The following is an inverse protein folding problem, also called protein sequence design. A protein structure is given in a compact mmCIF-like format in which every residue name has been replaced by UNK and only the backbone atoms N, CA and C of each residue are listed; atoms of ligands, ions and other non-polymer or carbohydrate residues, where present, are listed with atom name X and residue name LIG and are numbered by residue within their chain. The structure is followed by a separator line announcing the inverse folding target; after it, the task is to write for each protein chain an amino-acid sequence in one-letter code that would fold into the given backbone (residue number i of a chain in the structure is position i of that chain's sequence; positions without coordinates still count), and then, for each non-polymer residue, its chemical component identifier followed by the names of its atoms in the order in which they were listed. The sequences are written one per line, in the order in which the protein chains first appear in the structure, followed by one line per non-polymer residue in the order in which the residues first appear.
data_IF_496770543621
#
_entry.id   IF_496770543621
#
_cell.length_a   1.000
_cell.length_b   1.000
_cell.length_c   1.000
_cell.angle_alpha   90.00
_cell.angle_beta   90.00
_cell.angle_gamma   90.00
#
_symmetry.space_group_name_H-M   'P 1'
#
loop_
_entity.id
_entity.type
_entity.pdbx_description
1 polymer ?
#
# COMPACT_ATOMS: atom_id res chain seq x y z
N UNK A 1 6.74 -8.02 -24.93
CA UNK A 1 6.01 -8.20 -24.26
C UNK A 1 5.96 -7.16 -22.81
N UNK A 2 5.83 -6.18 -22.75
CA UNK A 2 5.90 -5.90 -20.99
C UNK A 2 5.79 -6.56 -19.91
N UNK A 3 6.73 -6.84 -19.38
CA UNK A 3 6.96 -7.90 -18.14
C UNK A 3 6.86 -7.03 -16.92
N UNK A 4 6.40 -8.01 -15.90
CA UNK A 4 6.64 -7.07 -14.83
C UNK A 4 8.31 -7.62 -14.35
N UNK A 5 8.40 -6.57 -13.61
CA UNK A 5 9.96 -6.42 -13.07
C UNK A 5 9.78 -6.91 -11.45
N UNK A 6 10.23 -8.09 -11.48
CA UNK A 6 10.17 -8.66 -10.32
C UNK A 6 11.27 -8.57 -8.80
N UNK A 7 11.83 -8.08 -9.67
CA UNK A 7 13.60 -7.37 -8.48
C UNK A 7 12.65 -5.86 -8.13
N UNK A 8 11.92 -5.16 -8.87
CA UNK A 8 11.24 -3.59 -8.80
C UNK A 8 10.31 -4.11 -7.74
N UNK A 9 9.49 -5.16 -7.74
CA UNK A 9 8.05 -5.38 -7.01
C UNK A 9 8.36 -6.05 -5.96
N UNK A 10 9.47 -6.79 -5.70
CA UNK A 10 10.10 -7.32 -4.34
C UNK A 10 11.14 -6.36 -3.69
N UNK A 11 11.51 -4.99 -3.96
CA UNK A 11 12.12 -3.87 -3.90
C UNK A 11 11.30 -3.08 -2.94
N UNK A 12 9.58 -2.96 -3.81
CA UNK A 12 8.89 -2.16 -3.30
C UNK A 12 8.47 -2.50 -2.32
N UNK A 13 8.32 -3.53 -2.66
CA UNK A 13 7.41 -4.90 -1.15
C UNK A 13 8.17 -4.79 0.01
N UNK A 14 9.42 -5.09 -0.14
CA UNK A 14 10.62 -4.56 1.33
C UNK A 14 10.28 -3.42 1.65
N UNK A 15 10.11 -2.25 1.26
CA UNK A 15 10.17 -0.97 1.70
C UNK A 15 8.37 -0.65 2.12
N UNK A 16 7.40 -1.26 1.89
CA UNK A 16 6.06 -1.41 2.27
C UNK A 16 5.85 -1.90 3.71
N UNK A 17 6.98 -3.43 3.85
CA UNK A 17 7.14 -3.65 5.00
C UNK A 17 7.81 -3.03 6.17
N UNK A 18 8.82 -2.52 5.32
CA UNK A 18 9.35 -1.37 6.46
C UNK A 18 8.23 -0.60 7.37
N UNK A 19 7.86 -0.12 6.07
CA UNK A 19 6.52 1.57 6.35
C UNK A 19 5.54 0.45 7.30
N UNK A 20 5.10 -0.76 7.08
CA UNK A 20 4.20 -1.17 8.12
C UNK A 20 4.87 -1.33 9.63
N UNK A 21 6.29 -1.93 9.66
CA UNK A 21 6.74 -1.87 11.00
C UNK A 21 6.54 -0.72 11.71
N UNK A 22 6.92 0.51 10.74
CA UNK A 22 7.06 1.97 11.34
C UNK A 22 5.88 2.11 11.61
N UNK A 23 4.83 2.02 11.03
CA UNK A 23 3.16 2.31 11.04
C UNK A 23 2.97 1.60 12.02
N UNK A 24 2.47 0.76 12.40
CA UNK A 24 2.35 -0.48 13.68
C UNK A 24 2.97 0.23 14.71
N UNK A 25 4.08 0.71 14.93
CA UNK A 25 4.79 1.53 15.91
C UNK A 25 4.65 2.49 16.48
N UNK A 26 3.77 3.08 15.32
CA UNK A 26 3.86 5.02 15.68
C UNK A 26 2.10 4.97 16.13
N UNK A 27 1.66 3.75 16.54
CA UNK A 27 0.46 3.91 16.53
C UNK A 27 -0.05 4.59 17.68
N UNK A 28 -1.35 5.44 17.68
CA UNK A 28 -1.66 6.37 18.75
C UNK A 28 -2.28 5.58 19.83
N UNK A 29 -2.21 6.45 21.05
CA UNK A 29 -2.52 5.80 22.27
C UNK A 29 -4.10 5.97 22.41
N UNK A 30 -4.75 6.94 21.38
CA UNK A 30 -5.87 7.04 21.40
C UNK A 30 -6.75 5.34 20.84
N UNK A 31 -5.86 5.06 19.69
CA UNK A 31 -6.49 3.51 19.42
C UNK A 31 -6.27 2.04 20.12
N UNK A 32 -4.96 2.50 21.19
CA UNK A 32 -4.50 1.53 22.22
C UNK A 32 -5.56 1.48 22.84
N UNK A 33 -6.14 2.43 23.66
CA UNK A 33 -7.09 2.74 24.84
C UNK A 33 -8.62 2.22 24.30
N UNK A 34 -9.12 2.22 23.25
CA UNK A 34 -9.99 1.62 22.36
C UNK A 34 -10.23 -0.16 23.08
N UNK A 35 -8.77 -0.68 22.23
CA UNK A 35 -8.79 -2.09 22.29
C UNK A 35 -7.98 -2.73 23.76
N UNK A 36 -7.21 -1.98 24.67
CA UNK A 36 -7.24 -2.57 25.89
C UNK A 36 -7.93 -2.77 26.87
N UNK A 37 -8.81 -2.56 26.49
CA UNK A 37 -10.36 -3.04 27.39
C UNK A 37 -10.85 -4.71 26.82
N UNK A 38 -10.17 -4.62 25.69
CA UNK A 38 -10.39 -6.01 24.68
C UNK A 38 -9.28 -7.05 25.24
N UNK A 39 -8.98 -7.56 25.79
CA UNK A 39 -8.08 -8.49 26.43
C UNK A 39 -6.87 -8.62 25.73
N UNK A 40 -5.82 -8.10 26.74
CA UNK A 40 -4.34 -8.23 26.21
C UNK A 40 -3.07 -9.21 25.97
N UNK A 41 -4.53 -10.36 25.93
CA UNK A 41 -3.93 -11.71 25.36
C UNK A 41 -3.98 -11.75 24.19
N UNK A 42 -4.78 -10.89 23.42
CA UNK A 42 -5.03 -11.06 22.01
C UNK A 42 -3.80 -10.27 21.06
N UNK A 43 -2.30 -10.73 21.39
CA UNK A 43 -1.44 -9.83 20.77
C UNK A 43 -1.35 -10.00 19.53
N UNK A 44 -0.45 -9.58 18.84
CA UNK A 44 -0.47 -9.56 17.27
C UNK A 44 0.00 -11.20 16.77
N UNK A 45 -1.35 -12.06 16.39
CA UNK A 45 -1.44 -13.64 15.89
C UNK A 45 -0.80 -13.63 14.91
N UNK A 46 0.29 -14.56 14.86
CA UNK A 46 0.98 -14.78 13.50
C UNK A 46 -0.05 -14.84 12.27
N UNK A 47 -1.02 -14.78 12.41
CA UNK A 47 -2.01 -15.37 11.59
C UNK A 47 -2.57 -14.03 10.72
N UNK A 48 -2.42 -13.23 11.95
CA UNK A 48 -2.75 -11.11 11.23
C UNK A 48 -1.75 -10.55 10.53
N UNK A 49 -0.32 -10.95 11.07
CA UNK A 49 0.68 -11.06 10.32
C UNK A 49 0.94 -11.31 9.10
N UNK A 50 0.28 -12.80 9.02
CA UNK A 50 0.36 -13.17 7.81
C UNK A 50 -0.43 -12.57 6.60
N UNK A 51 -1.46 -12.55 7.22
CA UNK A 51 -2.43 -11.99 6.45
C UNK A 51 -2.37 -10.34 5.68
N UNK A 52 -1.39 -9.35 6.78
CA UNK A 52 -0.97 -8.63 6.65
C UNK A 52 0.33 -8.27 5.28
N UNK A 53 0.81 -9.54 5.14
CA UNK A 53 1.89 -9.41 4.45
C UNK A 53 1.37 -10.28 3.11
N UNK A 54 0.45 -10.61 3.29
CA UNK A 54 0.09 -11.37 1.58
C UNK A 54 -0.77 -10.09 2.06
N UNK A 55 -1.71 -9.58 2.16
CA UNK A 55 -2.57 -8.65 1.19
C UNK A 55 -1.31 -7.52 0.85
N UNK A 56 -0.64 -6.99 1.44
CA UNK A 56 -0.13 -5.94 0.81
C UNK A 56 1.06 -6.53 -0.50
N UNK A 57 1.09 -8.21 -0.24
CA UNK A 57 2.24 -8.45 -1.62
C UNK A 57 1.11 -8.85 -2.79
N UNK A 58 0.19 -9.04 -2.67
CA UNK A 58 -1.14 -8.85 -3.41
C UNK A 58 -1.93 -7.75 -4.21
N UNK A 59 -1.65 -6.80 -3.11
CA UNK A 59 -2.42 -5.39 -3.77
C UNK A 59 -1.07 -4.54 -4.77
N UNK A 60 -0.19 -5.06 -4.31
CA UNK A 60 1.47 -4.29 -4.88
C UNK A 60 1.59 -5.48 -6.26
N UNK A 61 1.44 -6.44 -6.09
CA UNK A 61 1.29 -7.44 -7.53
C UNK A 61 0.08 -6.94 -8.40
N UNK A 62 -0.92 -6.92 -8.23
CA UNK A 62 -2.00 -6.19 -8.67
C UNK A 62 -1.83 -4.63 -9.46
N UNK A 63 -1.35 -3.76 -8.70
CA UNK A 63 -1.03 -2.58 -8.74
C UNK A 63 0.36 -2.61 -10.42
N UNK A 64 1.55 -3.40 -10.29
CA UNK A 64 2.23 -3.54 -11.03
C UNK A 64 1.75 -4.51 -12.02
N UNK A 65 0.92 -5.27 -12.20
CA UNK A 65 0.23 -5.94 -13.59
C UNK A 65 -0.74 -5.19 -13.54
N UNK A 66 -1.80 -4.11 -13.41
CA UNK A 66 -1.98 -3.02 -13.71
C UNK A 66 -1.30 -2.72 -14.83
N UNK A 67 -0.27 -1.77 -14.30
CA UNK A 67 0.36 -1.20 -15.16
C UNK A 67 1.25 -1.58 -16.32
N UNK A 68 1.43 -2.58 -16.69
CA UNK A 68 2.00 -3.94 -17.43
C UNK A 68 0.65 -3.87 -18.82
N UNK A 69 -0.23 -3.68 -17.80
CA UNK A 69 -1.42 -4.04 -19.15
C UNK A 69 -1.60 -2.45 -19.62
N UNK A 70 -1.65 -1.13 -19.24
CA UNK A 70 -1.97 0.18 -19.38
C UNK A 70 -0.37 0.59 -20.12
N UNK A 71 -1.05 0.51 -21.65
CA UNK A 71 -0.04 0.77 -23.29
C UNK A 71 -0.32 2.32 -23.46
N UNK A 72 0.61 2.86 -23.56
CA UNK A 72 0.82 4.12 -24.51
C UNK A 72 0.90 5.40 -23.56
N UNK A 73 0.57 4.95 -21.98
CA UNK A 73 1.07 6.15 -20.92
C UNK A 73 2.32 6.28 -20.29
N UNK A 74 2.93 7.50 -20.22
CA UNK A 74 3.65 8.30 -19.87
C UNK A 74 4.20 7.85 -18.61
N UNK A 75 5.59 7.86 -18.52
CA UNK A 75 6.02 7.54 -16.74
C UNK A 75 4.79 8.04 -15.76
N UNK A 76 4.77 9.89 -16.06
CA UNK A 76 3.75 10.37 -15.15
C UNK A 76 2.60 10.20 -15.10
N UNK A 77 1.97 9.76 -16.57
CA UNK A 77 0.71 9.40 -16.23
C UNK A 77 0.21 7.63 -15.30
N UNK A 78 1.51 7.07 -15.49
CA UNK A 78 1.20 5.87 -14.64
C UNK A 78 1.44 6.57 -13.43
N UNK A 79 2.29 7.07 -12.95
CA UNK A 79 2.14 7.92 -11.55
C UNK A 79 0.94 8.53 -10.86
N UNK A 80 0.22 9.41 -11.89
CA UNK A 80 -1.02 9.51 -11.76
C UNK A 80 -2.46 8.45 -11.53
N UNK A 81 -2.11 7.75 -12.46
CA UNK A 81 -2.92 6.63 -12.15
C UNK A 81 -2.72 6.03 -10.94
N UNK A 82 -1.96 5.57 -10.53
CA UNK A 82 -1.73 4.64 -9.22
C UNK A 82 -2.31 5.85 -8.26
N UNK A 83 -1.81 7.02 -8.16
CA UNK A 83 -2.26 7.73 -7.01
C UNK A 83 -4.13 8.15 -7.29
N UNK A 84 -4.61 7.79 -8.71
CA UNK A 84 -5.59 8.42 -8.43
C UNK A 84 -6.51 6.92 -8.45
N UNK A 85 -6.46 5.49 -8.45
CA UNK A 85 -6.51 4.47 -7.96
C UNK A 85 -6.72 4.83 -6.05
N UNK A 86 -5.78 4.42 -5.61
CA UNK A 86 -5.69 4.88 -4.62
C UNK A 86 -6.83 5.87 -3.66
N UNK A 87 -7.12 6.99 -4.41
CA UNK A 87 -8.03 8.12 -3.76
C UNK A 87 -9.30 8.01 -4.07
N UNK A 88 -9.57 7.11 -5.26
CA UNK A 88 -11.12 6.40 -5.53
C UNK A 88 -11.01 5.26 -4.49
N UNK A 89 -10.43 4.37 -3.77
CA UNK A 89 -10.33 3.23 -3.39
C UNK A 89 -10.40 3.95 -1.76
N UNK A 90 -9.91 4.77 -1.22
CA UNK A 90 -9.66 5.65 0.26
C UNK A 90 -11.21 6.40 0.45
N UNK A 91 -11.39 7.55 -0.57
CA UNK A 91 -12.78 8.15 -0.37
C UNK A 91 -13.84 7.23 0.27
N UNK A 92 -14.33 5.90 -0.35
CA UNK A 92 -15.15 5.42 0.58
C UNK A 92 -14.79 5.13 1.68
N UNK A 93 -14.00 4.23 1.93
CA UNK A 93 -13.82 3.97 3.01
C UNK A 93 -13.18 5.07 4.29
N UNK A 94 -13.04 5.84 3.96
CA UNK A 94 -12.36 7.15 4.94
C UNK A 94 -14.41 7.53 5.39
N UNK A 95 -15.26 8.02 4.63
CA UNK A 95 -16.63 7.48 4.39
C UNK A 95 -16.99 6.85 5.38
N UNK A 96 -17.06 5.42 4.76
CA UNK A 96 -17.34 4.71 6.36
C UNK A 96 -16.83 4.35 7.44
N UNK A 97 -15.61 4.53 7.62
CA UNK A 97 -14.66 4.30 9.09
C UNK A 97 -14.97 5.24 9.76
N UNK A 98 -15.09 6.63 9.07
CA UNK A 98 -15.70 7.57 9.90
C UNK A 98 -17.08 7.72 10.36
N UNK A 99 -18.05 7.38 9.75
CA UNK A 99 -19.75 7.94 10.13
C UNK A 99 -19.93 6.53 10.45
N UNK A 100 -19.21 5.45 10.19
CA UNK A 100 -20.25 4.23 10.52
C UNK A 100 -19.27 3.79 11.88
N UNK A 101 -18.06 3.63 12.37
CA UNK A 101 -17.42 3.26 13.14
C UNK A 101 -16.84 4.21 14.16
N UNK A 102 -17.50 5.66 14.39
CA UNK A 102 -17.34 6.74 14.92
C UNK A 102 -16.13 6.64 15.50
N UNK A 103 -14.96 6.90 14.25
CA UNK A 103 -13.77 7.19 14.30
C UNK A 103 -13.51 8.73 14.32
N UNK A 104 -12.28 8.94 15.48
CA UNK A 104 -11.83 10.40 14.93
C UNK A 104 -11.61 10.66 13.70
N UNK A 105 -11.04 12.06 13.42
CA UNK A 105 -10.73 12.42 11.76
C UNK A 105 -9.18 12.08 11.87
N UNK A 106 -8.42 12.77 13.01
CA UNK A 106 -6.88 12.40 13.49
C UNK A 106 -6.49 10.44 13.41
N UNK A 107 -7.95 9.73 14.04
CA UNK A 107 -7.80 8.02 14.16
C UNK A 107 -7.96 7.73 12.75
N UNK A 108 -8.69 8.21 11.65
CA UNK A 108 -9.01 7.66 10.43
C UNK A 108 -8.08 8.39 9.16
N UNK A 109 -7.23 9.21 9.72
CA UNK A 109 -6.62 9.73 8.65
C UNK A 109 -4.85 8.76 8.97
N UNK A 110 -4.93 8.65 10.29
CA UNK A 110 -3.87 7.53 10.83
C UNK A 110 -4.36 6.34 10.06
N UNK A 111 -4.92 5.33 10.28
CA UNK A 111 -5.44 3.90 9.50
C UNK A 111 -5.29 4.51 8.13
N UNK A 112 -5.69 5.43 7.09
CA UNK A 112 -5.35 5.61 5.70
C UNK A 112 -3.57 5.97 5.59
N UNK A 113 -2.75 6.32 6.11
CA UNK A 113 -1.55 6.84 6.12
C UNK A 113 -0.87 5.75 5.69
N UNK A 114 -0.81 4.77 6.33
CA UNK A 114 -0.43 3.17 5.48
C UNK A 114 -0.64 3.36 3.95
N UNK A 115 -1.53 2.87 3.50
CA UNK A 115 -1.90 3.27 2.59
C UNK A 115 -2.03 4.46 1.32
N UNK A 116 -1.51 5.37 2.08
CA UNK A 116 -1.34 6.37 1.29
C UNK A 116 0.01 6.64 1.00
N UNK A 117 0.85 6.15 2.07
CA UNK A 117 2.60 5.77 2.22
C UNK A 117 2.75 4.62 1.07
N UNK A 118 2.16 3.70 0.91
CA UNK A 118 2.53 2.52 0.35
C UNK A 118 2.14 2.44 -1.39
N UNK A 119 0.91 3.69 -1.49
CA UNK A 119 0.19 4.16 -2.70
C UNK A 119 1.71 4.90 -2.84
N UNK A 120 2.46 5.75 -2.86
CA UNK A 120 3.65 6.49 -3.11
C UNK A 120 4.81 5.91 -3.32
N UNK A 121 5.05 4.95 -2.49
CA UNK A 121 6.16 4.12 -3.11
C UNK A 121 5.56 3.61 -4.59
N UNK A 122 4.87 2.64 -4.74
CA UNK A 122 4.22 1.89 -5.85
C UNK A 122 4.75 2.74 -6.74
N UNK A 123 4.07 4.21 -6.88
CA UNK A 123 3.48 5.13 -8.00
C UNK A 123 5.16 5.72 -7.93
N UNK A 124 5.46 5.86 -7.24
CA UNK A 124 7.57 6.41 -7.52
C UNK A 124 8.24 5.12 -8.21
N UNK A 125 7.98 3.89 -7.47
CA UNK A 125 9.14 3.15 -7.88
C UNK A 125 8.77 2.14 -9.08
N UNK A 126 7.46 1.93 -9.34
CA UNK A 126 7.03 0.99 -10.11
C UNK A 126 7.07 1.67 -11.89
N UNK A 127 6.75 3.06 -11.85
CA UNK A 127 6.58 3.81 -13.36
C UNK A 127 7.99 3.83 -13.55
N UNK A 128 8.87 4.12 -12.98
CA UNK A 128 10.65 4.55 -13.25
C UNK A 128 11.64 3.55 -13.09
N UNK A 129 11.17 2.34 -13.03
CA UNK A 129 12.23 1.07 -12.99
C UNK A 129 11.53 0.14 -14.26
N UNK A 130 11.25 0.71 -15.29
CA UNK A 130 11.31 -0.10 -16.72
C UNK A 130 12.82 -1.01 -16.63
N UNK A 131 12.71 -2.57 -17.16
CA UNK A 131 13.66 -3.16 -17.06
C UNK A 131 14.20 -2.22 -18.55
N UNK A 132 15.60 -2.24 -18.04
CA UNK A 132 16.42 -1.65 -18.80
C UNK A 132 16.47 -2.27 -20.37
N UNK A 133 16.15 -1.74 -21.47
CA UNK A 133 16.18 -2.46 -23.02
C UNK A 133 17.70 -2.55 -22.68
N UNK A 134 18.33 -3.70 -22.79
CA UNK A 134 19.50 -4.03 -23.69
C UNK A 134 19.56 -3.41 -24.83
N UNK A 135 20.21 -1.96 -24.62
CA UNK A 135 20.70 -1.15 -25.74
C UNK A 135 21.42 -2.03 -26.86
N UNK A 136 21.98 -3.54 -26.30
CA UNK A 136 22.02 -4.61 -27.64
C UNK A 136 21.12 -5.55 -27.54
N UNK A 137 20.33 -5.14 -28.72
CA UNK A 137 19.57 -6.38 -29.13
C UNK A 137 19.33 -5.68 -31.11
N UNK A 138 19.75 -5.87 -31.72
CA UNK A 138 19.83 -5.91 -33.08
C UNK A 138 19.27 -4.24 -33.73
#
# INVERSE_FOLDING_TARGET
MYKINHKAVMLVFVFQLAVGAMWYASTPSSFLGRFALEDLSKQLSIGMVLLFVLSTFVYLFFTAWLLVRIKGMSGFGRFLLVIAIWLFIVLPNYAFVSLHLNFSGFDTFYLLSYGAINCAIAAIILPLWRSSRSIFNN
#
